data_IF_675355304864
#
_entry.id   IF_675355304864
#
_cell.length_a   1.000
_cell.length_b   1.000
_cell.length_c   1.000
_cell.angle_alpha   90.00
_cell.angle_beta   90.00
_cell.angle_gamma   90.00
#
_symmetry.space_group_name_H-M   'P 1'
#
loop_
_entity.id
_entity.type
_entity.pdbx_description
1 polymer ?
#
# COMPACT_ATOMS: atom_id res chain seq x y z
N UNK A 1 10.51 -17.29 -15.79
CA UNK A 1 9.08 -17.22 -16.15
C UNK A 1 8.01 -17.62 -14.27
N UNK A 2 8.51 -18.65 -13.80
CA UNK A 2 7.41 -18.65 -12.52
C UNK A 2 8.15 -17.76 -11.32
N UNK A 3 9.07 -17.64 -11.13
CA UNK A 3 9.52 -16.29 -10.26
C UNK A 3 8.98 -14.88 -9.89
N UNK A 4 8.25 -14.61 -11.69
CA UNK A 4 7.77 -13.60 -12.03
C UNK A 4 5.94 -13.52 -12.03
N UNK A 5 5.39 -14.77 -12.17
CA UNK A 5 4.54 -15.21 -12.09
C UNK A 5 3.93 -15.21 -10.35
N UNK A 6 4.54 -15.86 -9.81
CA UNK A 6 4.86 -15.88 -8.46
C UNK A 6 4.64 -14.36 -7.87
N UNK A 7 5.70 -13.88 -8.15
CA UNK A 7 5.57 -12.30 -7.46
C UNK A 7 4.59 -11.40 -7.74
N UNK A 8 4.46 -11.35 -9.28
CA UNK A 8 3.07 -10.74 -9.46
C UNK A 8 1.11 -10.75 -8.60
N UNK A 9 1.23 -12.65 -8.90
CA UNK A 9 0.44 -13.14 -7.93
C UNK A 9 0.61 -12.56 -6.65
N UNK A 10 1.34 -12.51 -6.11
CA UNK A 10 1.41 -12.66 -4.60
C UNK A 10 1.09 -10.76 -4.31
N UNK A 11 1.70 -9.81 -4.94
CA UNK A 11 1.03 -8.58 -5.16
C UNK A 11 -0.35 -8.72 -5.58
N UNK A 12 -0.85 -9.14 -6.38
CA UNK A 12 -2.43 -8.83 -6.57
C UNK A 12 -3.10 -10.22 -5.47
N UNK A 13 -2.97 -10.75 -4.77
CA UNK A 13 -3.50 -11.25 -3.92
C UNK A 13 -3.45 -10.68 -2.15
N UNK A 14 -1.73 -9.86 -2.29
CA UNK A 14 -2.33 -9.55 -0.97
C UNK A 14 -3.04 -7.72 -1.21
N UNK A 15 -3.14 -7.39 -2.06
CA UNK A 15 -4.09 -6.03 -2.60
C UNK A 15 -5.65 -6.57 -2.77
N UNK A 16 -5.98 -8.01 -3.39
CA UNK A 16 -7.22 -8.76 -3.00
C UNK A 16 -7.90 -8.83 -1.33
N UNK A 17 -6.58 -9.51 -0.83
CA UNK A 17 -7.11 -9.64 0.71
C UNK A 17 -7.38 -8.67 1.57
N UNK A 18 -6.30 -7.27 1.40
CA UNK A 18 -6.17 -6.07 1.94
C UNK A 18 -7.84 -5.64 1.40
N UNK A 19 -8.05 -5.74 0.50
CA UNK A 19 -9.32 -4.51 0.03
C UNK A 19 -10.39 -5.03 0.43
N UNK A 20 -10.57 -6.85 0.61
CA UNK A 20 -11.72 -7.44 1.44
C UNK A 20 -11.67 -7.18 2.85
N UNK A 21 -10.72 -6.83 3.41
CA UNK A 21 -10.47 -6.46 4.58
C UNK A 21 -10.34 -5.56 4.83
N UNK A 22 -10.50 -4.57 4.13
CA UNK A 22 -11.00 -2.85 4.55
C UNK A 22 -12.96 -2.85 4.08
N UNK A 23 -13.09 -4.03 3.56
CA UNK A 23 -14.77 -4.01 3.16
C UNK A 23 -15.39 -4.17 4.60
N UNK A 24 -16.00 -3.71 5.15
CA UNK A 24 -16.94 -3.81 6.43
C UNK A 24 -17.92 -4.27 6.60
N UNK A 25 -17.88 -5.18 7.55
CA UNK A 25 -18.89 -5.95 7.67
C UNK A 25 -19.66 -7.05 7.49
N UNK A 26 -18.96 -8.48 6.46
CA UNK A 26 -19.64 -9.36 5.89
C UNK A 26 -18.04 -10.40 4.71
N UNK A 27 -17.16 -9.26 5.03
CA UNK A 27 -16.26 -9.67 3.81
C UNK A 27 -16.29 -9.05 2.45
N UNK A 28 -17.05 -8.39 2.35
CA UNK A 28 -17.82 -7.77 1.07
C UNK A 28 -18.84 -8.74 0.39
N UNK A 29 -19.32 -9.31 1.96
CA UNK A 29 -20.59 -9.98 1.38
C UNK A 29 -21.34 -8.96 0.63
N UNK A 30 -22.48 -9.04 -0.45
CA UNK A 30 -23.31 -8.09 -0.81
C UNK A 30 -24.87 -8.43 -0.11
N UNK A 31 -25.51 -8.14 0.88
CA UNK A 31 -26.56 -8.38 1.35
C UNK A 31 -27.52 -8.22 0.71
N UNK A 32 -27.50 -7.08 -0.47
CA UNK A 32 -28.85 -6.96 -1.44
C UNK A 32 -28.58 -6.90 -2.86
N UNK A 33 -29.45 -7.60 -3.50
CA UNK A 33 -29.27 -8.05 -5.16
C UNK A 33 -29.88 -6.54 -6.08
N UNK A 34 -29.50 -5.39 -5.40
CA UNK A 34 -29.30 -3.83 -5.71
C UNK A 34 -28.22 -3.51 -6.86
N UNK A 35 -28.00 -3.61 -7.78
CA UNK A 35 -26.94 -3.88 -8.47
C UNK A 35 -26.63 -1.77 -8.85
N UNK A 36 -27.63 -0.94 -8.25
CA UNK A 36 -26.98 -0.16 -8.16
C UNK A 36 -26.33 0.49 -6.53
N UNK A 37 -26.20 -0.05 -5.37
CA UNK A 37 -26.06 -0.62 -4.05
C UNK A 37 -24.69 -0.83 -4.15
N UNK A 38 -24.53 -1.86 -4.78
CA UNK A 38 -23.72 -2.97 -5.39
C UNK A 38 -22.37 -2.24 -6.03
N UNK A 39 -22.87 -1.58 -7.05
CA UNK A 39 -21.85 -0.22 -8.01
C UNK A 39 -21.29 0.61 -6.65
N UNK A 40 -22.22 1.41 -6.05
CA UNK A 40 -21.56 2.21 -5.21
C UNK A 40 -21.17 1.24 -3.83
N UNK A 41 -21.16 0.27 -3.39
CA UNK A 41 -20.22 0.08 -2.84
C UNK A 41 -18.70 -0.62 -3.23
N UNK A 42 -18.77 -0.91 -4.08
CA UNK A 42 -17.67 -1.50 -4.48
C UNK A 42 -16.72 -0.52 -4.84
N UNK A 43 -17.35 0.67 -5.53
CA UNK A 43 -16.94 2.29 -6.25
C UNK A 43 -16.18 2.45 -4.82
N UNK A 44 -17.02 2.92 -3.30
CA UNK A 44 -16.44 3.13 -2.00
C UNK A 44 -15.12 2.35 -1.66
N UNK A 45 -15.32 1.01 -1.68
CA UNK A 45 -14.68 0.22 -1.39
C UNK A 45 -13.31 0.15 -1.68
N UNK A 46 -13.14 0.29 -3.31
CA UNK A 46 -12.21 0.97 -3.55
C UNK A 46 -11.60 2.34 -3.68
N UNK A 47 -12.26 3.71 -3.54
CA UNK A 47 -11.82 4.79 -2.76
C UNK A 47 -11.03 4.71 -1.12
N UNK A 48 -11.79 3.43 -0.44
CA UNK A 48 -11.71 3.53 1.08
C UNK A 48 -9.50 2.65 1.24
N UNK A 49 -10.21 1.59 0.10
CA UNK A 49 -9.04 0.67 -0.09
C UNK A 49 -7.73 1.87 -0.11
N UNK A 50 -7.96 2.19 -1.34
CA UNK A 50 -6.28 3.63 -1.74
C UNK A 50 -5.90 4.39 -0.89
N UNK A 51 -7.50 4.98 0.01
CA UNK A 51 -6.94 5.82 0.81
C UNK A 51 -6.46 5.21 1.98
N UNK A 52 -6.45 4.04 2.54
CA UNK A 52 -5.54 3.85 3.35
C UNK A 52 -4.07 3.49 2.79
N UNK A 53 -4.02 2.78 1.71
CA UNK A 53 -2.81 2.52 0.98
C UNK A 53 -2.18 3.39 0.94
N UNK A 54 -2.57 4.79 0.59
CA UNK A 54 -2.09 6.07 0.57
C UNK A 54 -1.23 6.14 1.85
N UNK A 55 -2.21 6.12 2.98
CA UNK A 55 -1.67 6.65 4.62
C UNK A 55 -0.93 5.75 4.96
N UNK A 56 -0.73 4.57 4.76
CA UNK A 56 0.32 3.48 4.69
C UNK A 56 1.73 3.99 4.46
N UNK A 57 1.49 4.41 3.21
CA UNK A 57 2.67 4.20 2.24
C UNK A 57 3.70 5.95 3.12
N UNK A 58 2.27 6.78 3.66
CA UNK A 58 2.79 7.69 4.41
C UNK A 58 3.64 7.43 5.60
N UNK A 59 3.03 6.69 6.06
CA UNK A 59 3.66 6.49 7.62
C UNK A 59 4.90 5.51 7.61
N UNK A 60 5.28 4.56 6.72
CA UNK A 60 6.10 4.02 6.10
C UNK A 60 7.55 5.16 5.73
N UNK A 61 6.92 6.49 4.82
CA UNK A 61 7.82 7.19 4.58
C UNK A 61 8.61 8.15 5.38
N UNK A 62 7.50 8.26 6.44
CA UNK A 62 7.79 8.88 7.67
C UNK A 62 8.84 8.28 8.69
N UNK A 63 8.58 7.00 9.08
CA UNK A 63 9.50 5.65 9.88
C UNK A 63 10.69 5.82 9.11
N UNK A 64 10.99 5.81 7.53
CA UNK A 64 12.02 5.54 6.91
C UNK A 64 13.10 6.88 6.92
N UNK A 65 12.45 8.30 7.02
CA UNK A 65 13.20 9.48 6.94
C UNK A 65 13.64 9.39 8.85
N UNK A 66 12.68 9.36 9.32
CA UNK A 66 13.68 9.00 11.08
C UNK A 66 14.49 8.31 11.20
N UNK A 67 14.49 6.82 10.51
CA UNK A 67 15.47 5.92 10.75
C UNK A 67 17.11 6.31 10.15
N UNK A 68 16.66 6.99 8.92
CA UNK A 68 17.48 8.06 8.19
C UNK A 68 18.10 9.07 9.37
N UNK A 69 17.59 9.82 9.67
CA UNK A 69 17.77 10.94 10.95
C UNK A 69 18.41 10.47 12.21
N UNK A 70 18.21 9.60 12.54
CA UNK A 70 19.38 8.81 13.44
C UNK A 70 20.68 7.93 12.98
N UNK A 71 20.89 8.28 11.69
CA UNK A 71 22.15 8.00 11.34
C UNK A 71 22.00 6.19 10.73
N UNK A 72 21.24 5.64 11.03
CA UNK A 72 21.19 4.05 10.48
C UNK A 72 20.82 4.05 8.79
N UNK A 73 21.56 3.19 7.96
CA UNK A 73 21.58 2.89 6.84
C UNK A 73 20.27 1.76 6.64
N UNK A 74 19.28 1.95 5.92
CA UNK A 74 18.59 1.50 5.20
C UNK A 74 19.15 0.89 3.80
N UNK A 75 18.69 -0.60 4.01
CA UNK A 75 18.84 -1.24 2.40
C UNK A 75 17.49 -0.91 1.74
N UNK A 76 17.93 -0.24 0.35
CA UNK A 76 17.05 -0.39 -0.49
C UNK A 76 16.00 -1.97 -1.06
N UNK A 77 16.89 -2.83 -0.88
CA UNK A 77 16.53 -4.51 -1.31
C UNK A 77 15.32 -4.91 -0.01
N UNK A 78 15.61 -4.38 0.85
CA UNK A 78 14.55 -4.45 1.95
C UNK A 78 13.40 -3.63 2.16
N UNK A 79 13.62 -2.60 1.89
CA UNK A 79 12.45 -1.64 2.11
C UNK A 79 11.06 -1.60 0.64
N UNK A 80 12.01 -2.26 -0.52
CA UNK A 80 11.69 -2.81 -1.59
C UNK A 80 10.38 -3.98 -1.61
N UNK A 81 10.71 -4.92 -0.16
CA UNK A 81 9.91 -6.12 -0.05
C UNK A 81 8.66 -5.83 0.97
N UNK A 82 8.70 -4.31 1.41
CA UNK A 82 7.78 -4.00 2.23
C UNK A 82 6.65 -3.02 1.63
N UNK A 83 5.56 -3.50 2.12
CA UNK A 83 3.93 -3.99 1.63
C UNK A 83 3.30 -2.65 2.24
N UNK A 84 2.66 -1.94 1.82
CA UNK A 84 1.75 -0.75 2.63
C UNK A 84 0.14 -1.12 2.71
N UNK A 85 0.22 -2.58 2.82
CA UNK A 85 -1.21 -3.50 3.21
C UNK A 85 -0.80 -4.04 5.24
N UNK A 86 -0.56 -3.25 5.57
CA UNK A 86 -0.34 -3.28 6.71
C UNK A 86 -2.08 -2.67 7.33
N UNK A 87 -1.80 -4.08 8.68
CA UNK A 87 -3.45 -3.60 9.03
C UNK A 87 -3.89 -3.55 10.64
N UNK A 88 -2.54 -4.31 11.55
CA UNK A 88 -2.48 -4.19 12.85
C UNK A 88 -2.41 -2.69 13.81
N UNK A 89 -1.85 -1.73 13.04
CA UNK A 89 -1.88 -0.71 13.93
C UNK A 89 -3.35 0.39 13.14
N UNK A 90 -4.47 -0.16 12.50
CA UNK A 90 -5.63 0.08 12.05
C UNK A 90 -5.97 -0.49 12.56
N UNK A 91 -7.06 1.10 14.02
CA UNK A 91 -7.95 0.60 14.92
C UNK A 91 -9.29 1.08 13.80
N UNK A 92 -10.04 0.09 14.08
CA UNK A 92 -11.79 0.09 13.31
C UNK A 92 -13.07 1.25 14.44
N UNK A 93 -12.34 0.65 15.50
CA UNK A 93 -13.39 0.93 16.43
C UNK A 93 -13.00 1.58 17.29
N UNK A 94 -13.39 3.00 18.04
CA UNK A 94 -12.68 3.66 19.14
C UNK A 94 -13.44 5.33 18.78
N UNK A 95 -12.81 5.95 19.84
CA UNK A 95 -13.55 7.38 19.68
C UNK A 95 -12.34 7.93 19.15
N UNK A 96 -12.93 8.57 17.88
CA UNK A 96 -12.14 9.27 17.04
C UNK A 96 -12.10 10.80 17.93
N UNK A 97 -11.06 11.46 18.33
CA UNK A 97 -11.24 12.71 18.71
C UNK A 97 -10.99 13.50 17.54
N UNK A 98 -12.12 14.38 17.16
CA UNK A 98 -12.24 16.06 16.42
C UNK A 98 -11.46 17.26 16.38
N UNK A 99 -10.68 16.67 17.17
CA UNK A 99 -10.06 18.21 17.98
C UNK A 99 -8.92 18.46 16.35
N UNK A 100 -8.16 17.32 15.96
CA UNK A 100 -7.14 17.26 15.71
C UNK A 100 -7.63 17.59 13.51
N UNK A 101 -8.73 17.61 13.56
CA UNK A 101 -9.32 17.77 11.43
C UNK A 101 -9.23 19.25 11.39
N UNK A 102 -8.78 20.25 11.82
CA UNK A 102 -8.78 21.17 11.62
C UNK A 102 -6.97 21.50 11.59
N UNK A 103 -6.29 20.80 12.08
CA UNK A 103 -5.04 20.47 11.55
C UNK A 103 -4.47 20.57 10.29
N UNK A 104 -3.55 21.35 9.51
CA UNK A 104 -3.19 21.30 8.20
C UNK A 104 -2.36 20.28 8.05
N UNK A 105 -2.33 19.28 7.34
CA UNK A 105 -1.17 18.19 7.33
C UNK A 105 0.45 19.16 6.68
N UNK A 106 1.72 18.83 6.73
CA UNK A 106 2.68 19.56 5.88
C UNK A 106 2.50 19.02 4.40
N UNK A 107 3.12 19.57 3.74
CA UNK A 107 2.95 19.48 2.59
C UNK A 107 3.70 18.39 1.91
N UNK A 108 2.94 17.04 1.38
CA UNK A 108 3.40 15.97 0.49
C UNK A 108 4.77 16.47 0.14
N UNK A 109 6.01 15.57 0.85
CA UNK A 109 7.15 15.53 0.11
C UNK A 109 7.30 13.80 -0.27
N UNK A 110 7.49 14.05 -1.07
CA UNK A 110 7.82 12.27 -2.11
C UNK A 110 9.53 11.65 -2.26
N UNK A 111 10.19 12.52 -1.53
CA UNK A 111 11.70 12.70 -2.13
C UNK A 111 11.64 11.31 -0.41
N UNK A 112 12.60 10.77 -0.65
CA UNK A 112 12.86 10.07 0.11
C UNK A 112 14.54 9.26 -0.33
N UNK A 113 15.50 9.19 0.93
CA UNK A 113 17.17 9.34 0.63
C UNK A 113 17.71 8.53 0.39
N UNK A 114 16.71 7.34 -0.04
CA UNK A 114 17.26 5.76 -0.43
C UNK A 114 17.85 6.03 -2.10
N UNK A 115 18.65 5.33 -1.82
CA UNK A 115 18.91 4.89 -3.88
C UNK A 115 18.28 3.43 -4.35
N UNK A 116 17.41 3.64 -4.82
CA UNK A 116 16.96 2.55 -5.56
C UNK A 116 17.13 2.37 -6.90
N UNK A 117 17.97 3.21 -7.12
CA UNK A 117 18.74 3.01 -8.99
C UNK A 117 19.17 1.75 -9.29
N UNK A 118 20.05 0.69 -8.33
CA UNK A 118 20.17 -0.70 -8.27
C UNK A 118 19.23 -1.43 -8.28
N UNK A 119 18.03 -1.27 -7.93
CA UNK A 119 17.20 -2.72 -8.67
C UNK A 119 16.60 -2.38 -9.82
N UNK A 120 16.23 -0.59 -10.33
CA UNK A 120 15.49 -0.33 -11.69
C UNK A 120 16.76 -1.11 -12.27
N UNK A 121 18.20 -0.70 -12.24
CA UNK A 121 18.60 -1.56 -13.75
C UNK A 121 18.61 -2.87 -13.66
N UNK A 122 18.57 -4.20 -12.38
CA UNK A 122 17.80 -5.43 -12.54
C UNK A 122 16.81 -5.82 -12.94
N UNK A 123 15.34 -5.05 -12.85
CA UNK A 123 14.58 -5.08 -13.29
C UNK A 123 14.34 -5.10 -15.07
N UNK A 124 15.65 -3.88 -15.27
CA UNK A 124 15.63 -3.52 -16.55
C UNK A 124 16.52 -5.01 -17.27
N UNK A 125 17.40 -5.08 -17.08
CA UNK A 125 17.97 -6.53 -17.21
C UNK A 125 17.49 -7.88 -17.21
N UNK A 126 16.61 -8.11 -16.64
CA UNK A 126 15.59 -9.26 -16.17
C UNK A 126 14.51 -9.29 -17.57
N UNK A 127 14.25 -8.03 -17.35
CA UNK A 127 12.89 -7.84 -19.23
C UNK A 127 13.81 -7.82 -20.44
N UNK A 128 14.67 -7.32 -19.97
CA UNK A 128 15.92 -7.27 -21.85
C UNK A 128 16.42 -8.80 -22.10
N UNK A 129 16.52 -9.32 -20.95
CA UNK A 129 17.15 -10.68 -21.26
C UNK A 129 15.44 -11.96 -21.71
N UNK A 130 14.53 -11.33 -21.14
CA UNK A 130 12.91 -12.15 -21.43
C UNK A 130 12.92 -11.84 -23.35
N UNK A 131 12.97 -10.82 -23.63
CA UNK A 131 13.00 -10.11 -25.22
C UNK A 131 13.60 -10.53 -26.39
N UNK A 132 14.56 -11.22 -25.57
CA UNK A 132 15.76 -12.21 -26.20
C UNK A 132 15.65 -13.63 -26.66
N UNK A 133 14.48 -14.15 -26.05
CA UNK A 133 13.75 -15.46 -26.34
C UNK A 133 12.70 -15.51 -26.66
#
# INVERSE_FOLDING_TARGET
MRRRVTAATNKVESFNRFSQWIGFGDCGVIADNDPIEQEKTMKFNALLTNAVIFHNALDIAEIVRQVLEEGWEIDPEGLAHVSPYLTEHIHWFGEYSTHELGIQPDAYDPKLEVDFTPLREQDLTAAALEQAV
#
